data_IF_341961519533
#
_entry.id   IF_341961519533
#
_cell.length_a   1.000
_cell.length_b   1.000
_cell.length_c   1.000
_cell.angle_alpha   90.00
_cell.angle_beta   90.00
_cell.angle_gamma   90.00
#
_symmetry.space_group_name_H-M   'P 1'
#
loop_
_entity.id
_entity.type
_entity.pdbx_description
1 polymer ?
#
# COMPACT_ATOMS: atom_id res chain seq x y z
N UNK A 1 0.03 -6.08 -13.29
CA UNK A 1 -1.08 -6.04 -14.15
C UNK A 1 -1.08 -4.71 -14.21
N UNK A 2 -1.34 -4.03 -15.59
CA UNK A 2 -1.63 -2.47 -15.66
C UNK A 2 -3.05 -1.85 -15.15
N UNK A 3 -3.48 -0.79 -14.97
CA UNK A 3 -4.32 -0.30 -14.83
C UNK A 3 -5.64 -0.26 -15.87
N UNK A 4 -4.95 -0.33 -17.08
CA UNK A 4 -5.59 -0.36 -18.37
C UNK A 4 -6.22 -2.09 -18.31
N UNK A 5 -5.28 -3.16 -17.94
CA UNK A 5 -5.91 -4.51 -17.64
C UNK A 5 -6.87 -4.84 -16.60
N UNK A 6 -6.56 -4.11 -15.54
CA UNK A 6 -7.43 -3.66 -14.49
C UNK A 6 -8.90 -3.46 -14.97
N UNK A 7 -9.18 -2.00 -15.61
CA UNK A 7 -10.53 -1.37 -16.35
C UNK A 7 -11.04 -2.61 -17.41
N UNK A 8 -10.04 -3.26 -18.29
CA UNK A 8 -10.58 -4.42 -19.04
C UNK A 8 -11.27 -5.14 -18.54
N UNK A 9 -10.50 -5.88 -17.46
CA UNK A 9 -11.16 -7.12 -17.01
C UNK A 9 -12.36 -6.83 -16.05
N UNK A 10 -12.50 -5.41 -15.41
CA UNK A 10 -14.08 -5.00 -14.41
C UNK A 10 -14.92 -4.85 -15.58
N UNK A 11 -14.75 -3.95 -16.71
CA UNK A 11 -16.03 -4.41 -17.32
C UNK A 11 -16.73 -5.51 -18.59
N UNK A 12 -15.75 -6.27 -18.23
CA UNK A 12 -16.22 -7.36 -18.51
C UNK A 12 -17.69 -8.04 -17.45
N UNK A 13 -17.96 -7.95 -16.11
CA UNK A 13 -18.32 -7.96 -15.06
C UNK A 13 -19.48 -7.58 -15.74
N UNK A 14 -20.78 -8.07 -15.02
CA UNK A 14 -21.90 -7.01 -14.97
C UNK A 14 -22.59 -6.66 -13.91
N UNK A 15 -23.22 -5.93 -14.07
CA UNK A 15 -23.84 -5.41 -12.91
C UNK A 15 -24.06 -5.71 -11.43
N UNK A 16 -24.34 -6.67 -11.54
CA UNK A 16 -24.91 -7.73 -10.52
C UNK A 16 -23.12 -8.37 -9.62
N UNK A 17 -22.21 -8.32 -10.56
CA UNK A 17 -20.75 -8.81 -9.92
C UNK A 17 -20.26 -7.82 -9.85
N UNK A 18 -20.38 -6.39 -9.95
CA UNK A 18 -19.89 -5.03 -9.76
C UNK A 18 -20.41 -4.46 -8.16
N UNK A 19 -21.32 -5.24 -7.41
CA UNK A 19 -21.59 -5.03 -6.45
C UNK A 19 -21.34 -5.57 -4.95
N UNK A 20 -20.38 -6.64 -5.74
CA UNK A 20 -19.49 -7.70 -4.94
C UNK A 20 -18.11 -6.76 -3.86
N UNK A 21 -17.98 -7.30 -2.76
CA UNK A 21 -16.59 -7.09 -2.31
C UNK A 21 -15.14 -7.37 -2.69
N UNK A 22 -14.39 -6.72 -3.28
CA UNK A 22 -12.96 -7.06 -3.54
C UNK A 22 -12.38 -7.26 -2.52
N UNK A 23 -11.88 -8.77 -2.14
CA UNK A 23 -10.59 -8.78 -1.65
C UNK A 23 -9.48 -8.81 -1.82
N UNK A 24 -7.65 -8.58 -0.84
CA UNK A 24 -6.97 -9.26 -1.37
C UNK A 24 -6.48 -10.56 -0.51
N UNK A 25 -5.89 -10.67 -1.53
CA UNK A 25 -5.11 -12.17 -0.42
C UNK A 25 -3.60 -12.34 -0.69
N UNK A 26 -2.62 -12.48 0.01
CA UNK A 26 -1.38 -12.84 -0.42
C UNK A 26 -1.06 -13.60 0.40
N UNK A 27 -0.77 -14.88 -0.55
CA UNK A 27 0.21 -15.76 -0.14
C UNK A 27 1.24 -15.78 0.90
N UNK A 28 1.91 -14.93 0.20
CA UNK A 28 3.48 -15.21 0.66
C UNK A 28 3.70 -14.28 2.27
N UNK A 29 2.87 -13.24 2.38
CA UNK A 29 2.99 -12.37 3.77
C UNK A 29 1.38 -13.09 4.47
N UNK A 30 1.09 -14.07 4.52
CA UNK A 30 -0.58 -14.29 4.63
C UNK A 30 -1.02 -13.80 5.28
N UNK A 31 -1.59 -12.75 4.53
CA UNK A 31 -2.27 -11.52 4.96
C UNK A 31 -3.75 -11.35 3.57
N UNK A 32 -4.81 -11.77 4.67
CA UNK A 32 -5.60 -11.58 3.50
C UNK A 32 -6.87 -10.14 4.70
N UNK A 33 -7.42 -9.48 3.05
CA UNK A 33 -8.60 -8.89 3.80
C UNK A 33 -9.48 -7.97 2.93
N UNK A 34 -10.25 -6.77 2.92
CA UNK A 34 -11.44 -5.98 2.13
C UNK A 34 -10.02 -4.80 1.86
N UNK A 35 -10.05 -4.71 0.30
CA UNK A 35 -9.90 -3.68 -0.14
C UNK A 35 -10.58 -2.48 0.38
N UNK A 36 -10.12 -1.32 0.81
CA UNK A 36 -10.59 -0.33 1.34
C UNK A 36 -10.91 0.64 0.58
N UNK A 37 -9.57 1.00 -0.02
CA UNK A 37 -9.35 2.12 -0.75
C UNK A 37 -8.11 1.45 -2.05
N UNK A 38 -8.05 2.23 -3.31
CA UNK A 38 -6.73 2.15 -4.20
C UNK A 38 -6.02 3.30 -3.97
N UNK A 39 -4.93 3.56 -3.54
CA UNK A 39 -4.54 4.95 -3.48
C UNK A 39 -3.60 5.03 -4.18
N UNK A 40 -3.32 6.34 -4.50
CA UNK A 40 -1.93 6.64 -5.64
C UNK A 40 -1.06 7.54 -4.69
N UNK A 41 0.13 7.71 -4.91
CA UNK A 41 1.53 8.29 -4.15
C UNK A 41 2.22 9.45 -5.10
N UNK A 42 3.00 10.36 -4.93
CA UNK A 42 3.71 11.63 -5.72
C UNK A 42 4.64 10.85 -5.08
N UNK A 43 5.60 10.35 -4.24
CA UNK A 43 6.36 9.62 -3.79
C UNK A 43 6.47 8.25 -3.72
N UNK A 44 8.37 8.18 -3.74
CA UNK A 44 8.74 6.42 -3.13
C UNK A 44 8.53 6.00 -2.04
N UNK A 45 7.71 5.19 -1.74
CA UNK A 45 7.79 4.23 -0.40
C UNK A 45 8.61 3.49 0.01
N UNK A 46 9.41 3.88 0.80
CA UNK A 46 10.42 2.81 1.19
C UNK A 46 10.40 2.02 2.38
N UNK A 47 10.09 0.44 2.53
CA UNK A 47 10.26 -0.95 3.61
C UNK A 47 11.32 -0.47 4.34
N UNK A 48 11.86 -0.32 5.99
CA UNK A 48 12.62 0.10 6.13
C UNK A 48 13.41 -1.39 7.40
N UNK A 49 11.60 -2.47 7.57
CA UNK A 49 12.09 -3.76 8.21
C UNK A 49 11.35 -3.53 9.61
N UNK A 50 10.36 -2.50 9.52
CA UNK A 50 9.71 -2.11 10.85
C UNK A 50 8.44 -3.30 11.22
N UNK A 51 7.89 -3.56 12.12
CA UNK A 51 6.73 -4.44 12.05
C UNK A 51 6.20 -3.37 13.10
N UNK A 52 4.95 -2.94 12.62
CA UNK A 52 4.06 -3.43 11.35
C UNK A 52 4.96 -2.84 10.14
N UNK A 53 4.18 -3.53 8.93
CA UNK A 53 4.86 -2.97 7.48
C UNK A 53 4.60 -1.31 7.13
N UNK A 54 4.97 -0.71 7.59
CA UNK A 54 5.01 0.69 7.50
C UNK A 54 6.16 1.28 6.55
N UNK A 55 5.36 1.62 5.43
CA UNK A 55 6.13 2.03 4.13
C UNK A 55 6.38 3.67 4.73
N UNK A 56 7.55 4.27 4.22
CA UNK A 56 7.85 5.70 4.40
C UNK A 56 8.36 6.32 3.23
N UNK A 57 7.88 8.05 3.51
CA UNK A 57 8.63 8.29 1.89
C UNK A 57 9.79 8.53 2.71
N UNK A 58 10.46 8.99 1.50
CA UNK A 58 12.20 10.05 2.01
C UNK A 58 12.12 11.14 2.78
N UNK A 59 10.97 11.83 2.77
CA UNK A 59 11.14 13.01 4.15
C UNK A 59 11.04 12.48 5.32
N UNK A 60 9.74 11.43 5.48
CA UNK A 60 9.47 10.69 6.97
C UNK A 60 10.94 10.75 7.52
N UNK A 61 11.58 9.88 6.70
CA UNK A 61 12.87 9.20 7.01
C UNK A 61 14.14 9.79 7.54
N UNK A 62 14.14 11.16 6.56
CA UNK A 62 14.94 11.92 7.10
C UNK A 62 14.53 13.01 8.51
N UNK A 63 13.09 12.79 9.00
CA UNK A 63 12.32 13.16 10.01
C UNK A 63 12.86 12.36 11.15
N UNK A 64 13.04 10.78 10.81
CA UNK A 64 13.17 9.78 11.88
C UNK A 64 14.58 9.76 12.01
N UNK A 65 15.68 10.64 11.25
CA UNK A 65 17.19 10.34 11.67
C UNK A 65 18.16 10.04 10.30
N UNK A 66 17.24 9.59 9.09
CA UNK A 66 17.70 8.83 8.22
C UNK A 66 18.88 9.39 7.41
N UNK A 67 20.17 9.71 7.09
CA UNK A 67 20.68 9.72 6.26
C UNK A 67 20.38 9.47 4.60
N UNK A 68 20.81 10.53 3.64
CA UNK A 68 20.47 9.93 2.30
C UNK A 68 21.34 9.14 2.15
N UNK A 69 22.23 8.51 2.48
CA UNK A 69 23.11 7.55 2.01
C UNK A 69 22.92 5.94 2.64
N UNK A 70 21.85 6.21 3.97
CA UNK A 70 21.66 5.04 4.44
C UNK A 70 19.88 4.52 3.60
N UNK A 71 19.00 5.86 3.28
CA UNK A 71 18.23 5.74 2.44
C UNK A 71 18.14 5.13 1.08
N UNK A 72 19.59 5.46 0.58
CA UNK A 72 19.62 4.97 -1.05
C UNK A 72 19.98 3.44 -0.76
N UNK A 73 20.13 2.98 0.17
CA UNK A 73 19.89 1.29 0.31
C UNK A 73 18.82 0.58 0.22
N UNK A 74 17.62 1.47 0.85
CA UNK A 74 16.07 0.32 1.18
C UNK A 74 16.11 1.00 0.07
N UNK A 75 14.83 -0.80 -0.03
CA UNK A 75 14.34 -0.91 -1.42
C UNK A 75 13.35 0.06 -1.41
N UNK A 76 12.41 -0.01 -2.53
CA UNK A 76 11.81 1.14 -2.85
C UNK A 76 10.66 -0.34 -2.91
N UNK A 77 9.72 -0.39 -2.35
CA UNK A 77 8.50 -1.57 -2.43
C UNK A 77 7.05 -0.72 -3.34
N UNK A 78 7.05 0.41 -3.56
CA UNK A 78 6.13 1.38 -3.88
C UNK A 78 6.42 2.59 -4.42
N UNK A 79 7.20 2.26 -5.91
CA UNK A 79 7.47 3.33 -6.65
C UNK A 79 6.27 4.41 -6.91
N UNK A 80 7.29 5.70 -6.52
CA UNK A 80 6.26 7.13 -7.31
C UNK A 80 5.41 6.71 -8.52
N UNK A 81 4.19 7.48 -8.23
CA UNK A 81 3.54 7.75 -9.08
C UNK A 81 2.53 6.11 -9.50
N UNK A 82 3.08 4.90 -8.89
CA UNK A 82 1.78 3.77 -8.73
C UNK A 82 0.73 4.16 -7.77
N UNK A 83 -0.28 3.22 -8.26
CA UNK A 83 -1.45 2.63 -7.56
C UNK A 83 -1.42 1.57 -6.73
N UNK A 84 -1.62 1.73 -5.23
CA UNK A 84 -1.49 0.37 -4.65
C UNK A 84 -2.55 0.38 -3.97
N UNK A 85 -2.94 -1.06 -2.79
CA UNK A 85 -4.14 -1.14 -2.45
C UNK A 85 -3.22 -1.47 -0.76
N UNK A 86 -4.16 -0.46 -0.07
CA UNK A 86 -4.16 -0.81 1.43
C UNK A 86 -5.05 -1.64 2.01
N UNK A 87 -4.35 -2.29 2.89
CA UNK A 87 -5.71 -3.42 3.57
C UNK A 87 -6.13 -2.15 4.72
N UNK A 88 -7.59 -2.10 5.14
CA UNK A 88 -8.27 -2.31 6.06
C UNK A 88 -8.14 -3.15 7.14
N UNK A 89 -7.16 -3.17 8.02
CA UNK A 89 -6.95 -4.41 8.86
C UNK A 89 -7.95 -2.70 9.83
N UNK A 90 -8.82 -3.76 10.41
CA UNK A 90 -9.63 -2.48 11.55
C UNK A 90 -8.34 -2.68 12.71
N UNK A 91 -7.15 -3.03 12.76
CA UNK A 91 -5.88 -3.24 12.96
C UNK A 91 -5.27 -2.53 12.20
N UNK A 92 -5.31 -1.03 10.97
CA UNK A 92 -4.70 -0.78 10.61
C UNK A 92 -3.36 0.14 11.74
N UNK A 93 -2.54 -0.34 12.40
CA UNK A 93 -1.67 0.00 13.06
C UNK A 93 -1.64 1.93 13.44
N UNK A 94 -1.52 2.33 12.35
CA UNK A 94 -1.66 3.64 12.00
C UNK A 94 -2.92 4.59 13.37
N UNK A 95 -4.30 3.93 13.32
CA UNK A 95 -4.85 4.75 14.14
C UNK A 95 -4.63 4.40 15.38
N UNK A 96 -4.39 3.63 16.05
CA UNK A 96 -3.14 2.98 17.47
C UNK A 96 -2.30 3.93 17.98
N UNK A 97 -1.74 5.09 16.54
CA UNK A 97 -0.60 6.23 17.23
C UNK A 97 -0.81 7.18 17.02
N UNK A 98 -2.37 7.53 16.44
CA UNK A 98 -2.85 8.97 16.37
C UNK A 98 -4.33 9.14 17.09
N UNK A 99 -4.15 8.52 18.27
CA UNK A 99 -4.30 9.18 19.40
C UNK A 99 -3.55 10.18 20.63
N UNK A 100 -3.87 11.20 21.00
CA UNK A 100 -3.08 12.43 21.41
C UNK A 100 -3.20 12.06 22.88
#
# INVERSE_FOLDING_TARGET
MKLKDLKAWINQLSDEELEKDLLYNSMDYGISGHVKEISKNDANLYYVGDEPVLLHTKEELKQRGFTDKQISKFDVEIPKDCYYIELSNEYSILERFLQP
#
